data_IF_905637570006
#
_entry.id   IF_905637570006
#
_cell.length_a   1.000
_cell.length_b   1.000
_cell.length_c   1.000
_cell.angle_alpha   90.00
_cell.angle_beta   90.00
_cell.angle_gamma   90.00
#
_symmetry.space_group_name_H-M   'P 1'
#
loop_
_entity.id
_entity.type
_entity.pdbx_description
1 polymer ?
#
# COMPACT_ATOMS: atom_id res chain seq x y z
N UNK A 1 14.58 -13.33 -25.68
CA UNK A 1 14.05 -13.55 -23.50
C UNK A 1 13.95 -15.08 -23.82
N UNK A 2 14.86 -15.58 -22.45
CA UNK A 2 14.50 -16.99 -22.17
C UNK A 2 13.11 -16.86 -21.54
N UNK A 3 11.93 -17.47 -21.55
CA UNK A 3 10.71 -17.31 -20.26
C UNK A 3 11.20 -17.76 -18.88
N UNK A 4 11.35 -16.38 -17.91
CA UNK A 4 11.35 -16.63 -17.03
C UNK A 4 10.19 -17.34 -16.00
N UNK A 5 10.94 -18.27 -15.50
CA UNK A 5 9.76 -19.25 -14.91
C UNK A 5 9.21 -19.25 -13.44
N UNK A 6 10.40 -17.92 -13.05
CA UNK A 6 10.43 -17.86 -11.65
C UNK A 6 8.80 -17.09 -10.74
N UNK A 7 8.40 -16.29 -11.43
CA UNK A 7 6.96 -15.98 -11.40
C UNK A 7 6.03 -16.64 -11.39
N UNK A 8 5.89 -18.01 -11.96
CA UNK A 8 4.99 -19.00 -12.19
C UNK A 8 5.43 -20.08 -10.53
N UNK A 9 6.57 -20.22 -10.83
CA UNK A 9 7.35 -20.96 -9.53
C UNK A 9 6.75 -20.41 -7.99
N UNK A 10 6.72 -18.75 -7.66
CA UNK A 10 6.28 -18.14 -6.94
C UNK A 10 4.62 -17.94 -6.89
N UNK A 11 4.03 -17.98 -7.67
CA UNK A 11 2.52 -18.04 -7.29
C UNK A 11 2.28 -19.29 -7.00
N UNK A 12 2.73 -20.32 -7.85
CA UNK A 12 2.71 -21.86 -7.66
C UNK A 12 2.96 -21.89 -6.17
N UNK A 13 4.04 -21.54 -5.00
CA UNK A 13 4.20 -21.57 -4.13
C UNK A 13 3.26 -20.91 -2.89
N UNK A 14 2.65 -19.70 -3.42
CA UNK A 14 1.92 -19.43 -2.99
C UNK A 14 0.28 -19.89 -2.73
N UNK A 15 -0.02 -20.47 -3.80
CA UNK A 15 -0.98 -21.49 -3.77
C UNK A 15 -1.24 -22.54 -3.07
N UNK A 16 0.22 -23.26 -2.84
CA UNK A 16 0.60 -24.22 -2.05
C UNK A 16 -0.06 -24.19 -0.87
N UNK A 17 -0.01 -22.79 0.31
CA UNK A 17 -0.12 -22.40 1.46
C UNK A 17 -1.85 -22.05 1.31
N UNK A 18 -2.09 -21.58 0.24
CA UNK A 18 -3.31 -21.35 0.32
C UNK A 18 -3.63 -19.54 0.56
N UNK A 19 -2.39 -18.95 0.24
CA UNK A 19 -2.69 -17.09 -0.32
C UNK A 19 -3.98 -16.83 -0.89
N UNK A 20 -4.53 -15.50 -0.63
CA UNK A 20 -5.27 -15.05 -1.08
C UNK A 20 -4.81 -13.99 -1.98
N UNK A 21 -5.95 -13.50 -3.47
CA UNK A 21 -6.15 -12.09 -3.94
C UNK A 21 -4.28 -12.20 -4.89
N UNK A 22 -4.04 -13.37 -5.16
CA UNK A 22 -2.81 -13.35 -5.70
C UNK A 22 -2.52 -12.61 -7.17
N UNK A 23 -1.98 -11.39 -6.85
CA UNK A 23 -2.00 -10.11 -8.31
C UNK A 23 -0.61 -10.89 -8.21
N UNK A 24 -0.43 -10.58 -10.01
CA UNK A 24 0.79 -10.41 -10.75
C UNK A 24 1.07 -9.12 -12.24
N UNK A 25 2.20 -8.73 -11.47
CA UNK A 25 1.94 -7.41 -12.43
C UNK A 25 3.48 -6.80 -12.74
N UNK A 26 3.51 -7.09 -14.24
CA UNK A 26 4.68 -6.65 -15.32
C UNK A 26 4.62 -5.28 -14.97
N UNK A 27 6.02 -4.71 -14.45
CA UNK A 27 6.70 -3.52 -13.96
C UNK A 27 7.94 -3.39 -14.78
N UNK A 28 8.49 -3.79 -15.90
CA UNK A 28 9.20 -3.66 -16.62
C UNK A 28 9.66 -2.02 -17.48
N UNK A 29 7.79 -1.97 -17.76
CA UNK A 29 7.86 -0.28 -18.56
C UNK A 29 7.82 0.69 -16.93
N UNK A 30 7.91 0.66 -15.76
CA UNK A 30 7.42 1.91 -14.82
C UNK A 30 8.83 1.52 -14.17
N UNK A 31 9.68 0.37 -14.05
CA UNK A 31 11.09 0.88 -13.57
C UNK A 31 11.80 -0.67 -13.95
N UNK A 32 13.02 -0.22 -13.77
CA UNK A 32 14.16 -1.16 -14.23
C UNK A 32 15.03 -2.01 -12.95
N UNK A 33 14.58 -1.90 -11.50
CA UNK A 33 14.76 -2.80 -10.33
C UNK A 33 14.51 -3.95 -10.86
N UNK A 34 13.23 -4.10 -11.24
CA UNK A 34 12.51 -5.69 -11.04
C UNK A 34 11.67 -5.86 -12.62
N UNK A 35 11.78 -6.95 -12.86
CA UNK A 35 10.54 -7.11 -14.03
C UNK A 35 9.65 -7.83 -13.72
N UNK A 36 9.01 -8.52 -12.57
CA UNK A 36 7.69 -9.00 -12.03
C UNK A 36 7.58 -8.72 -10.49
N UNK A 37 6.36 -7.52 -9.92
CA UNK A 37 6.22 -7.77 -8.67
C UNK A 37 4.76 -8.81 -8.82
N UNK A 38 4.71 -9.29 -7.40
CA UNK A 38 3.57 -10.16 -7.12
C UNK A 38 2.98 -9.43 -5.78
N UNK A 39 2.12 -9.80 -5.48
CA UNK A 39 1.27 -9.23 -4.48
C UNK A 39 0.70 -10.43 -3.87
N UNK A 40 0.29 -11.10 -2.66
CA UNK A 40 -0.67 -12.00 -2.11
C UNK A 40 -1.02 -11.42 -0.91
N UNK A 41 -2.18 -11.60 -0.37
CA UNK A 41 -2.72 -11.66 1.03
C UNK A 41 -2.97 -13.15 1.53
N UNK A 42 -2.40 -13.06 3.35
CA UNK A 42 -2.45 -13.71 4.08
C UNK A 42 -3.76 -13.57 5.06
N UNK A 43 -4.13 -14.53 6.07
CA UNK A 43 -5.21 -14.45 6.70
C UNK A 43 -4.48 -13.76 8.28
N UNK A 44 -3.01 -14.17 8.20
CA UNK A 44 -2.56 -13.95 9.68
C UNK A 44 -1.36 -13.70 9.70
N UNK A 45 -0.36 -13.12 10.61
CA UNK A 45 1.29 -13.12 10.50
C UNK A 45 1.20 -14.30 10.32
N UNK A 46 1.15 -15.69 10.95
CA UNK A 46 1.87 -16.87 10.97
C UNK A 46 1.65 -17.31 9.35
N UNK A 47 0.61 -17.34 8.78
CA UNK A 47 0.71 -17.67 7.30
C UNK A 47 1.44 -16.62 6.38
N UNK A 48 1.42 -15.54 6.75
CA UNK A 48 2.40 -15.01 6.02
C UNK A 48 4.01 -14.71 6.40
N UNK A 49 4.44 -15.78 7.19
CA UNK A 49 5.81 -16.54 7.36
C UNK A 49 5.83 -17.44 7.05
N UNK A 50 4.98 -18.28 6.94
CA UNK A 50 5.11 -19.54 5.92
C UNK A 50 5.17 -19.48 4.54
N UNK A 51 4.21 -18.43 4.32
CA UNK A 51 3.86 -18.08 2.76
C UNK A 51 5.59 -17.52 2.31
N UNK A 52 6.24 -16.70 3.05
CA UNK A 52 7.14 -16.21 2.65
C UNK A 52 8.19 -17.17 2.71
N UNK A 53 8.58 -18.12 3.89
CA UNK A 53 9.70 -18.67 3.62
C UNK A 53 9.62 -20.32 2.30
N UNK A 54 7.82 -20.13 2.42
CA UNK A 54 8.15 -21.49 1.35
C UNK A 54 8.14 -21.01 -0.22
N UNK A 55 8.13 -19.77 -0.53
CA UNK A 55 8.06 -18.42 -1.79
C UNK A 55 9.90 -18.82 -2.02
N UNK A 56 10.30 -18.14 -0.75
CA UNK A 56 11.89 -17.98 -0.55
C UNK A 56 12.58 -19.67 -1.26
N UNK A 57 12.09 -20.61 -0.68
CA UNK A 57 12.58 -22.07 -0.71
C UNK A 57 12.32 -22.59 -1.75
N UNK A 58 11.37 -22.35 -2.66
CA UNK A 58 10.69 -23.06 -3.55
C UNK A 58 11.77 -21.79 -5.10
N UNK A 59 11.85 -20.89 -4.62
CA UNK A 59 12.61 -20.00 -5.76
C UNK A 59 13.87 -20.46 -5.67
N UNK A 60 14.66 -20.79 -4.71
CA UNK A 60 15.96 -21.56 -4.69
C UNK A 60 16.04 -22.37 -5.22
N UNK A 61 15.45 -23.35 -4.72
CA UNK A 61 14.83 -24.76 -5.58
C UNK A 61 14.79 -24.67 -7.24
N UNK A 62 14.19 -23.69 -7.60
CA UNK A 62 14.20 -23.15 -9.27
C UNK A 62 15.45 -22.29 -9.87
N UNK A 63 16.31 -22.27 -9.25
CA UNK A 63 17.56 -21.69 -9.01
C UNK A 63 17.36 -20.12 -9.35
N UNK A 64 17.04 -19.39 -8.76
CA UNK A 64 17.19 -18.11 -8.41
C UNK A 64 17.81 -17.57 -6.98
N UNK A 65 18.64 -16.85 -7.19
CA UNK A 65 19.77 -15.95 -5.82
C UNK A 65 18.30 -15.36 -5.17
N UNK A 66 18.10 -15.72 -3.68
CA UNK A 66 17.25 -14.77 -3.10
C UNK A 66 18.36 -13.42 -2.42
N UNK A 67 17.81 -12.06 -2.66
CA UNK A 67 19.03 -11.10 -2.68
C UNK A 67 18.44 -10.75 -1.04
N UNK A 68 17.48 -10.86 -0.44
CA UNK A 68 16.84 -10.35 0.98
C UNK A 68 15.34 -10.39 1.15
N UNK A 69 15.06 -10.64 2.50
CA UNK A 69 14.26 -11.50 3.19
C UNK A 69 13.43 -10.18 4.34
N UNK A 70 12.49 -9.27 3.93
CA UNK A 70 12.01 -8.29 4.86
C UNK A 70 10.98 -8.43 5.68
N UNK A 71 10.75 -7.77 6.76
CA UNK A 71 9.80 -7.96 7.49
C UNK A 71 9.09 -9.15 8.07
N UNK A 72 9.88 -10.52 8.22
CA UNK A 72 9.69 -11.79 8.51
C UNK A 72 9.54 -11.81 10.30
N UNK A 73 10.11 -10.85 10.90
CA UNK A 73 10.04 -10.67 12.04
C UNK A 73 8.44 -10.28 12.73
N UNK A 74 7.92 -9.68 12.36
CA UNK A 74 6.39 -9.37 12.52
C UNK A 74 5.46 -10.03 11.38
N UNK A 75 5.75 -10.36 10.46
CA UNK A 75 4.82 -11.21 9.47
C UNK A 75 3.16 -10.36 9.19
N UNK A 76 3.25 -8.75 9.37
CA UNK A 76 2.57 -7.97 9.12
C UNK A 76 2.10 -7.87 7.67
N UNK A 77 4.19 -7.65 6.87
CA UNK A 77 4.07 -7.23 5.53
C UNK A 77 5.52 -7.93 5.68
N UNK A 78 5.67 -8.81 4.46
CA UNK A 78 7.30 -9.35 4.46
C UNK A 78 7.16 -9.37 2.54
N UNK A 79 8.45 -9.09 2.85
CA UNK A 79 9.19 -8.52 0.76
C UNK A 79 10.33 -9.91 0.53
N UNK A 80 9.89 -10.35 -0.39
CA UNK A 80 11.02 -11.66 -0.88
C UNK A 80 11.55 -10.79 -2.04
N UNK A 81 12.60 -10.79 -2.05
CA UNK A 81 13.36 -10.14 -3.45
C UNK A 81 14.44 -11.41 -3.70
N UNK A 82 14.06 -11.41 -5.11
CA UNK A 82 14.83 -12.35 -5.90
C UNK A 82 15.60 -11.50 -7.21
N UNK A 83 15.84 -10.63 -6.86
CA UNK A 83 15.98 -9.78 -8.23
C UNK A 83 15.54 -9.09 -9.41
N UNK A 84 14.93 -10.34 -10.14
CA UNK A 84 14.10 -10.13 -11.29
C UNK A 84 12.64 -10.68 -10.75
N UNK A 85 12.16 -10.68 -9.90
CA UNK A 85 11.28 -11.13 -9.44
C UNK A 85 11.16 -10.52 -7.49
N UNK A 86 10.17 -9.81 -7.49
CA UNK A 86 9.65 -9.28 -6.19
C UNK A 86 8.64 -9.74 -5.99
N UNK A 87 7.99 -10.32 -4.40
CA UNK A 87 7.06 -11.03 -4.04
C UNK A 87 6.07 -10.18 -2.56
N UNK A 88 5.20 -9.60 -2.72
CA UNK A 88 5.04 -9.14 -1.33
C UNK A 88 3.53 -9.81 -0.89
N UNK A 89 3.72 -9.82 0.63
CA UNK A 89 3.45 -10.81 1.51
C UNK A 89 2.02 -10.43 2.63
N UNK A 90 1.04 -9.58 2.58
CA UNK A 90 0.85 -9.22 3.61
C UNK A 90 -0.42 -9.29 4.16
N UNK A 91 -0.97 -8.93 5.21
CA UNK A 91 -2.71 -9.15 5.78
C UNK A 91 -3.37 -7.85 4.67
N UNK A 92 -4.67 -8.61 4.81
CA UNK A 92 -5.95 -7.53 4.23
C UNK A 92 -6.02 -6.18 3.94
N UNK A 93 -5.58 -6.11 5.76
CA UNK A 93 -5.47 -4.64 5.81
C UNK A 93 -4.64 -4.18 5.71
N UNK A 94 -3.48 -4.47 5.67
CA UNK A 94 -2.24 -3.65 5.72
C UNK A 94 -2.40 -3.39 4.19
N UNK A 95 -2.56 -4.29 3.07
CA UNK A 95 -2.48 -4.18 1.97
C UNK A 95 -4.02 -3.10 1.11
N UNK A 96 -5.42 -3.31 1.78
CA UNK A 96 -5.97 -1.96 1.77
C UNK A 96 -5.52 -0.43 1.91
N UNK A 97 -4.89 -0.41 3.11
CA UNK A 97 -4.40 0.69 3.47
C UNK A 97 -3.18 1.19 2.64
N UNK A 98 -2.25 0.53 2.46
CA UNK A 98 -0.96 0.85 1.75
C UNK A 98 -1.77 0.72 -0.11
N UNK A 99 -2.55 0.16 0.00
CA UNK A 99 -3.22 0.06 -1.31
C UNK A 99 -2.53 0.27 -2.89
N UNK A 100 -1.02 -0.89 -2.73
CA UNK A 100 0.20 -0.94 -3.61
C UNK A 100 0.10 -0.67 -5.06
N UNK A 101 -0.69 -1.17 -5.79
CA UNK A 101 -1.49 -1.94 -7.08
C UNK A 101 -1.77 -0.89 -7.51
N UNK A 102 -2.23 0.71 -6.81
CA UNK A 102 -2.49 2.21 -7.65
C UNK A 102 -1.58 2.34 -8.12
N UNK A 103 -0.30 2.54 -7.10
CA UNK A 103 1.25 2.76 -7.57
C UNK A 103 1.59 2.09 -9.05
N UNK A 104 1.28 0.81 -9.31
CA UNK A 104 1.87 -0.01 -10.25
C UNK A 104 0.81 -0.63 -11.63
N UNK A 105 -0.11 0.05 -10.90
CA UNK A 105 -1.14 -0.13 -12.24
C UNK A 105 -1.42 1.11 -13.13
N UNK A 106 -1.11 1.61 -14.49
CA UNK A 106 -1.45 2.74 -15.44
C UNK A 106 -2.83 3.39 -14.76
N UNK A 107 -3.15 4.75 -14.73
CA UNK A 107 -3.69 5.22 -14.51
C UNK A 107 -5.30 4.56 -15.29
N UNK A 108 -5.99 4.16 -15.11
CA UNK A 108 -6.98 3.68 -15.60
C UNK A 108 -7.50 5.29 -15.49
N UNK A 109 -8.15 5.65 -16.77
CA UNK A 109 -8.65 6.70 -17.04
C UNK A 109 -10.72 6.26 -16.52
N UNK A 110 -10.80 7.19 -15.27
CA UNK A 110 -11.82 6.92 -13.95
C UNK A 110 -12.70 7.90 -14.86
N UNK A 111 -14.04 7.22 -15.88
CA UNK A 111 -14.87 7.60 -16.19
C UNK A 111 -16.34 7.92 -14.78
N UNK A 112 -15.88 9.49 -14.48
CA UNK A 112 -16.47 10.17 -13.53
C UNK A 112 -17.67 9.75 -14.39
N UNK A 113 -18.91 8.91 -13.68
CA UNK A 113 -20.22 9.11 -13.73
C UNK A 113 -21.02 10.18 -13.27
N UNK A 114 -21.79 11.15 -13.37
CA UNK A 114 -22.62 12.23 -12.45
C UNK A 114 -22.75 11.80 -11.28
N UNK A 115 -23.21 10.34 -10.97
CA UNK A 115 -23.40 10.30 -9.44
C UNK A 115 -22.06 10.23 -8.43
N UNK A 116 -21.16 10.07 -9.12
CA UNK A 116 -19.90 10.19 -8.18
C UNK A 116 -19.35 11.74 -8.03
N UNK A 117 -19.73 12.53 -8.63
CA UNK A 117 -18.94 13.93 -8.50
C UNK A 117 -20.34 14.60 -7.26
N UNK A 118 -21.62 14.32 -7.12
CA UNK A 118 -22.34 14.69 -5.89
C UNK A 118 -22.41 14.54 -4.85
N UNK A 119 -21.99 12.61 -4.66
CA UNK A 119 -21.60 12.21 -3.10
C UNK A 119 -20.62 13.02 -2.56
N UNK A 120 -19.48 13.20 -3.22
CA UNK A 120 -17.83 13.89 -2.83
C UNK A 120 -18.28 15.10 -2.38
N UNK A 121 -19.06 15.83 -3.03
CA UNK A 121 -19.33 17.43 -2.98
C UNK A 121 -19.88 17.75 -1.39
N UNK A 122 -21.36 16.53 -1.06
CA UNK A 122 -21.55 16.49 0.39
C UNK A 122 -20.86 16.05 1.62
N UNK A 123 -20.09 15.30 1.52
CA UNK A 123 -19.49 14.72 2.72
C UNK A 123 -17.77 15.72 3.34
N UNK A 124 -17.58 16.52 2.31
CA UNK A 124 -16.83 17.45 2.77
C UNK A 124 -17.27 18.67 3.79
N UNK A 125 -16.04 18.05 5.12
CA UNK A 125 -16.87 18.86 6.36
C UNK A 125 -16.08 20.51 6.20
N UNK A 126 -16.83 21.35 6.57
CA UNK A 126 -17.20 22.80 6.27
C UNK A 126 -16.02 23.50 7.13
N UNK A 127 -15.07 24.19 7.00
CA UNK A 127 -14.03 24.69 7.57
C UNK A 127 -14.33 24.91 8.85
N UNK A 128 -13.90 24.83 9.93
CA UNK A 128 -14.33 25.85 11.38
C UNK A 128 -12.91 27.09 11.00
N UNK A 129 -13.71 27.87 11.75
CA UNK A 129 -13.00 29.82 11.71
C UNK A 129 -11.81 29.29 12.97
N UNK A 130 -10.65 29.36 12.31
CA UNK A 130 -9.35 29.64 13.08
C UNK A 130 -9.48 30.98 13.88
N UNK A 131 -9.96 31.16 15.11
CA UNK A 131 -9.84 31.82 16.44
C UNK A 131 -8.71 32.70 16.23
N UNK A 132 -8.48 34.25 16.27
CA UNK A 132 -8.24 35.20 16.10
C UNK A 132 -7.60 35.24 17.49
N UNK A 133 -5.94 36.01 18.23
CA UNK A 133 -6.26 36.19 19.36
C UNK A 133 -6.99 37.54 19.85
N UNK A 134 -7.42 37.43 20.99
CA UNK A 134 -8.27 37.89 21.82
C UNK A 134 -7.38 39.89 22.26
N UNK A 135 -7.94 40.57 22.00
CA UNK A 135 -7.22 41.89 22.75
C UNK A 135 -8.23 42.05 24.25
N UNK A 136 -7.35 42.92 25.02
CA UNK A 136 -7.75 43.02 26.70
C UNK A 136 -9.09 44.25 26.09
N UNK A 137 -10.04 44.19 26.97
CA UNK A 137 -11.70 45.40 26.45
C UNK A 137 -10.97 46.41 27.09
N UNK A 138 -11.53 47.59 26.55
CA UNK A 138 -11.49 48.78 27.28
C UNK A 138 -13.01 48.96 26.97
N UNK A 139 -13.62 49.52 28.17
CA UNK A 139 -14.78 50.18 27.94
C UNK A 139 -15.03 51.17 29.13
N UNK A 140 -15.80 52.32 29.13
CA UNK A 140 -16.74 53.46 28.82
C UNK A 140 -16.43 55.16 29.65
N UNK A 141 -16.57 55.90 28.99
CA UNK A 141 -16.47 57.10 29.75
C UNK A 141 -17.67 57.67 30.81
N UNK A 142 -17.11 58.66 31.68
CA UNK A 142 -17.62 60.07 32.04
C UNK A 142 -16.72 61.04 31.88
N UNK A 143 -16.33 62.23 31.78
CA UNK A 143 -17.06 63.62 31.71
C UNK A 143 -17.06 64.45 32.73
N UNK A 144 -16.63 65.60 32.47
CA UNK A 144 -16.60 66.68 33.39
C UNK A 144 -15.27 67.07 34.34
N UNK A 145 -14.18 68.21 33.94
CA UNK A 145 -14.21 69.19 34.68
C UNK A 145 -14.95 70.32 35.41
N UNK A 146 -14.66 71.18 36.15
CA UNK A 146 -13.31 71.68 36.28
C UNK A 146 -13.61 71.77 38.10
N UNK A 147 -12.47 72.37 39.22
CA UNK A 147 -11.91 73.53 39.19
C UNK A 147 -10.23 73.95 39.99
#
# INVERSE_FOLDING_TARGET
MRPNRLPKTAVTALEDIKARDITVLDVRKLTSLYDTLIVASAESNRQVKALANHVRDKLKDAGATIIGVEGEETGEWVLVDAGDIVVHIMQPAVRAYYNLEELWTPPTPVRRTKAKAEAEAESAPKPEPKAAPKPRPKAAPRAKTPS
#
